data_IF_624891149405
#
_entry.id   IF_624891149405
#
_cell.length_a   1.000
_cell.length_b   1.000
_cell.length_c   1.000
_cell.angle_alpha   90.00
_cell.angle_beta   90.00
_cell.angle_gamma   90.00
#
_symmetry.space_group_name_H-M   'P 1'
#
loop_
_entity.id
_entity.type
_entity.pdbx_description
1 polymer ?
#
# COMPACT_ATOMS: atom_id res chain seq x y z
N UNK A 1 -3.05 4.79 18.43
CA UNK A 1 -3.13 3.74 17.46
C UNK A 1 -2.54 2.44 17.25
N UNK A 2 -3.00 1.06 18.19
CA UNK A 2 -2.28 -0.37 18.32
C UNK A 2 -1.40 -1.12 16.77
N UNK A 3 -0.26 -1.06 16.90
CA UNK A 3 0.38 -1.90 15.73
C UNK A 3 -0.62 -2.90 15.39
N UNK A 4 -1.15 -3.90 16.15
CA UNK A 4 -1.91 -4.53 15.22
C UNK A 4 -3.26 -3.91 14.10
N UNK A 5 -3.86 -2.91 14.57
CA UNK A 5 -4.51 -2.10 14.32
C UNK A 5 -4.08 -1.60 12.68
N UNK A 6 -2.87 -0.98 12.85
CA UNK A 6 -2.53 -0.49 11.81
C UNK A 6 -1.63 -1.23 10.54
N UNK A 7 -1.26 -2.45 10.82
CA UNK A 7 -1.19 -3.76 10.23
C UNK A 7 -2.34 -4.29 9.42
N UNK A 8 -3.63 -4.40 10.09
CA UNK A 8 -5.16 -4.27 9.56
C UNK A 8 -5.37 -3.49 8.42
N UNK A 9 -5.39 -2.08 9.00
CA UNK A 9 -5.56 -1.04 7.81
C UNK A 9 -4.99 -1.06 6.79
N UNK A 10 -3.25 -1.26 6.66
CA UNK A 10 -2.83 -1.44 5.58
C UNK A 10 -2.88 -2.72 4.63
N UNK A 11 -3.76 -3.68 5.58
CA UNK A 11 -4.01 -5.00 4.61
C UNK A 11 -5.44 -4.28 4.22
N UNK A 12 -6.42 -3.86 4.49
CA UNK A 12 -7.26 -3.56 3.93
C UNK A 12 -6.89 -3.09 2.97
N UNK A 13 -6.30 -1.46 2.86
CA UNK A 13 -6.08 -0.54 1.85
C UNK A 13 -5.07 -1.46 0.79
N UNK A 14 -4.41 -2.36 0.93
CA UNK A 14 -3.62 -3.26 0.08
C UNK A 14 -4.77 -3.98 -0.71
N UNK A 15 -5.82 -4.34 0.12
CA UNK A 15 -6.68 -5.64 -0.16
C UNK A 15 -8.08 -4.88 -1.15
N UNK A 16 -8.20 -3.71 -1.25
CA UNK A 16 -9.02 -2.77 -2.16
C UNK A 16 -8.22 -2.36 -3.12
N UNK A 17 -7.14 -2.02 -2.97
CA UNK A 17 -6.36 -1.33 -4.48
C UNK A 17 -5.91 -2.71 -4.91
N UNK A 18 -5.66 -4.22 -4.50
CA UNK A 18 -5.74 -5.44 -5.09
C UNK A 18 -6.97 -6.00 -5.97
N UNK A 19 -8.10 -5.06 -5.31
CA UNK A 19 -9.28 -5.33 -6.72
C UNK A 19 -9.69 -4.55 -7.30
N UNK A 20 -9.05 -3.26 -6.73
CA UNK A 20 -9.88 -2.47 -8.43
C UNK A 20 -8.30 -2.40 -9.35
N UNK A 21 -7.59 -3.14 -8.96
CA UNK A 21 -6.26 -3.55 -10.14
C UNK A 21 -6.55 -4.68 -10.64
N UNK A 22 -7.22 -5.64 -9.83
CA UNK A 22 -7.52 -6.76 -10.88
C UNK A 22 -8.66 -6.82 -11.60
N UNK A 23 -9.81 -6.05 -10.96
CA UNK A 23 -10.55 -5.67 -12.01
C UNK A 23 -11.11 -4.09 -12.77
N UNK A 24 -10.23 -3.37 -12.47
CA UNK A 24 -10.07 -2.86 -13.11
C UNK A 24 -9.21 -1.61 -14.17
N UNK A 25 -9.16 -2.96 -15.11
CA UNK A 25 -7.56 -2.38 -16.10
C UNK A 25 -8.11 -1.26 -17.03
N UNK A 26 -9.43 -1.50 -17.63
CA UNK A 26 -10.23 -0.72 -18.63
C UNK A 26 -10.60 0.55 -17.73
N UNK A 27 -11.09 0.82 -16.46
CA UNK A 27 -10.91 2.10 -15.57
C UNK A 27 -10.00 2.48 -15.45
N UNK A 28 -8.76 2.08 -15.13
CA UNK A 28 -7.09 2.87 -15.34
C UNK A 28 -6.62 3.44 -16.43
N UNK A 29 -7.28 3.01 -17.55
CA UNK A 29 -6.85 3.47 -19.05
C UNK A 29 -7.40 4.71 -19.12
N UNK A 30 -8.42 4.54 -18.80
CA UNK A 30 -9.34 5.54 -18.62
C UNK A 30 -9.13 6.54 -17.98
N UNK A 31 -8.62 6.42 -16.94
CA UNK A 31 -8.36 7.32 -15.93
C UNK A 31 -7.03 8.28 -16.01
N UNK A 32 -6.26 7.84 -16.90
CA UNK A 32 -4.59 8.16 -17.06
C UNK A 32 -5.10 8.50 -18.73
N UNK A 33 -5.95 8.46 -19.53
CA UNK A 33 -6.01 9.01 -20.48
C UNK A 33 -4.42 7.66 -21.26
N UNK A 34 -4.73 6.75 -21.32
CA UNK A 34 -4.19 5.93 -22.23
C UNK A 34 -4.64 5.27 -22.95
N UNK A 35 -4.13 4.42 -23.67
CA UNK A 35 -5.33 3.56 -25.17
C UNK A 35 -4.95 2.47 -24.43
N UNK A 36 -6.39 1.95 -24.31
CA UNK A 36 -6.60 0.35 -23.88
C UNK A 36 -5.74 -0.82 -24.54
N UNK A 37 -5.06 -1.81 -24.02
CA UNK A 37 -4.12 -2.57 -24.28
C UNK A 37 -4.76 -3.97 -23.76
N UNK A 38 -4.24 -5.11 -23.83
CA UNK A 38 -4.60 -6.47 -23.26
C UNK A 38 -2.97 -6.40 -22.43
N UNK A 39 -1.99 -5.71 -22.64
CA UNK A 39 -0.85 -5.43 -21.96
C UNK A 39 -1.00 -4.79 -20.40
N UNK A 40 -1.84 -3.80 -20.72
CA UNK A 40 -2.08 -2.83 -19.66
C UNK A 40 -2.61 -3.86 -18.67
N UNK A 41 -4.04 -4.23 -19.24
CA UNK A 41 -4.59 -5.30 -18.62
C UNK A 41 -4.16 -5.97 -17.53
N UNK A 42 -3.29 -6.96 -18.56
CA UNK A 42 -2.65 -8.06 -17.86
C UNK A 42 -1.70 -7.62 -16.96
N UNK A 43 -0.85 -6.50 -16.90
CA UNK A 43 0.35 -6.13 -15.87
C UNK A 43 -0.49 -5.02 -14.72
N UNK A 44 -1.83 -4.85 -14.82
CA UNK A 44 -3.00 -4.37 -13.70
C UNK A 44 -3.44 -5.31 -12.38
N UNK A 45 -3.56 -6.58 -13.67
CA UNK A 45 -4.25 -7.82 -12.81
C UNK A 45 -2.83 -8.40 -12.10
N UNK A 46 -1.36 -8.76 -12.75
CA UNK A 46 -0.13 -8.86 -12.07
C UNK A 46 0.18 -8.21 -10.80
N UNK A 47 -0.14 -6.94 -11.21
CA UNK A 47 0.20 -5.77 -9.93
C UNK A 47 -0.67 -6.39 -8.76
N UNK A 48 -2.16 -6.43 -9.00
CA UNK A 48 -3.13 -6.38 -8.26
C UNK A 48 -3.00 -7.97 -7.51
N UNK A 49 -2.68 -8.65 -7.85
CA UNK A 49 -2.43 -10.15 -7.33
C UNK A 49 -1.17 -10.28 -6.54
N UNK A 50 -0.32 -9.64 -6.84
CA UNK A 50 0.43 -8.69 -5.50
C UNK A 50 0.42 -8.23 -4.25
N UNK A 51 -0.39 -7.61 -4.78
CA UNK A 51 -0.81 -6.53 -3.69
C UNK A 51 -2.26 -7.24 -2.82
N UNK A 52 -2.47 -8.19 -3.41
CA UNK A 52 -3.56 -9.23 -2.52
C UNK A 52 -2.17 -10.02 -1.72
N UNK A 53 -1.42 -10.67 -2.36
CA UNK A 53 -0.64 -11.73 -1.73
C UNK A 53 -0.19 -10.59 -0.12
N UNK A 54 0.16 -9.19 -0.32
CA UNK A 54 0.84 -8.27 0.52
C UNK A 54 -0.27 -7.90 1.58
N UNK A 55 -1.34 -7.98 0.67
CA UNK A 55 -3.27 -7.83 1.95
C UNK A 55 -3.02 -8.78 2.79
N UNK A 56 -2.83 -10.07 2.40
CA UNK A 56 -3.15 -11.31 3.39
C UNK A 56 -1.73 -11.26 3.88
N UNK A 57 -0.86 -11.13 3.83
CA UNK A 57 0.47 -10.88 4.96
C UNK A 57 0.35 -9.63 5.87
N UNK A 58 -0.12 -8.64 5.70
CA UNK A 58 -0.20 -7.69 6.54
C UNK A 58 -1.68 -8.55 7.46
N UNK A 59 -2.42 -8.89 7.24
CA UNK A 59 -3.78 -9.29 8.00
C UNK A 59 -3.59 -10.44 9.19
N UNK A 60 -2.19 -11.06 8.45
CA UNK A 60 -1.70 -12.45 9.10
C UNK A 60 -0.95 -12.20 9.97
N UNK A 61 0.30 -10.91 10.05
CA UNK A 61 1.23 -10.97 10.68
C UNK A 61 0.66 -10.48 12.48
N UNK A 62 -0.13 -9.91 12.80
CA UNK A 62 -0.63 -9.26 14.02
C UNK A 62 -1.05 -10.77 14.51
N UNK A 63 -1.82 -11.50 13.93
CA UNK A 63 -2.45 -13.48 14.16
C UNK A 63 -0.80 -14.15 14.88
N UNK A 64 0.26 -13.70 13.86
CA UNK A 64 1.80 -14.93 13.89
C UNK A 64 2.34 -14.18 15.01
N UNK A 65 2.48 -13.15 14.91
CA UNK A 65 3.86 -12.62 16.01
C UNK A 65 3.37 -11.71 17.01
N UNK A 66 3.68 -11.54 18.44
CA UNK A 66 3.74 -10.73 19.26
C UNK A 66 4.04 -9.07 19.37
N UNK A 67 3.48 -8.45 20.21
CA UNK A 67 3.69 -7.14 19.88
C UNK A 67 4.72 -6.81 19.84
N UNK A 68 6.26 -6.88 20.54
CA UNK A 68 7.55 -7.16 20.23
C UNK A 68 7.68 -7.27 18.63
N UNK A 69 7.38 -8.86 18.34
CA UNK A 69 8.00 -9.29 17.11
C UNK A 69 6.98 -8.15 15.70
N UNK A 70 6.04 -8.05 16.33
CA UNK A 70 5.40 -6.77 15.40
C UNK A 70 6.24 -5.60 15.18
N UNK A 71 6.62 -4.76 16.16
CA UNK A 71 7.99 -3.90 16.05
C UNK A 71 9.33 -4.61 14.90
N UNK A 72 9.36 -5.48 15.40
CA UNK A 72 10.77 -5.69 15.01
C UNK A 72 10.44 -5.91 13.10
N UNK A 73 9.10 -6.32 13.00
CA UNK A 73 8.49 -6.14 11.68
C UNK A 73 8.34 -4.92 10.96
N UNK A 74 8.41 -4.04 11.90
CA UNK A 74 7.35 -2.74 11.38
C UNK A 74 8.77 -1.94 10.31
N UNK A 75 9.93 -1.91 10.38
CA UNK A 75 10.97 -1.35 9.77
C UNK A 75 10.76 -1.86 8.16
N UNK A 76 10.59 -2.87 8.19
CA UNK A 76 10.40 -4.06 6.55
C UNK A 76 9.07 -3.27 6.60
N UNK A 77 8.39 -3.65 6.96
CA UNK A 77 6.90 -3.28 6.49
C UNK A 77 6.74 -2.03 5.65
N UNK A 78 7.30 -0.65 6.46
CA UNK A 78 7.84 0.77 6.16
C UNK A 78 8.40 0.62 5.01
N UNK A 79 9.86 -0.11 4.59
CA UNK A 79 10.42 -0.29 3.44
C UNK A 79 9.45 -0.70 2.27
N UNK A 80 8.45 -1.48 2.53
CA UNK A 80 7.61 -2.04 1.61
C UNK A 80 6.87 -0.97 1.10
N UNK A 81 5.93 -0.22 2.02
CA UNK A 81 5.38 0.81 1.78
C UNK A 81 6.21 2.17 1.28
N UNK A 82 7.74 2.03 1.43
CA UNK A 82 8.33 2.92 0.52
C UNK A 82 8.31 2.81 -0.55
N UNK A 83 8.96 1.56 -0.97
CA UNK A 83 8.63 0.81 -2.32
C UNK A 83 7.87 1.23 -3.28
N UNK A 84 6.46 0.86 -2.79
CA UNK A 84 5.15 1.03 -3.79
C UNK A 84 4.81 2.50 -3.99
N UNK A 85 5.33 3.53 -2.77
CA UNK A 85 5.15 5.11 -2.64
C UNK A 85 5.95 5.51 -3.70
N UNK A 86 7.36 4.99 -3.84
CA UNK A 86 8.37 5.48 -5.20
C UNK A 86 8.01 5.63 -6.33
N UNK A 87 7.17 4.31 -7.18
CA UNK A 87 6.71 4.27 -8.05
C UNK A 87 5.40 5.35 -9.33
N UNK A 88 4.20 5.37 -8.30
CA UNK A 88 3.56 6.35 -8.98
C UNK A 88 4.63 7.87 -8.87
N UNK A 89 5.09 7.93 -7.92
CA UNK A 89 6.21 9.34 -8.33
C UNK A 89 7.20 9.65 -9.37
N UNK A 90 7.44 8.29 -9.36
CA UNK A 90 8.47 8.10 -10.86
C UNK A 90 7.44 7.94 -11.86
N UNK A 91 6.43 7.12 -12.21
CA UNK A 91 5.22 7.67 -13.46
C UNK A 91 5.00 8.81 -13.40
N UNK A 92 4.98 9.20 -12.47
CA UNK A 92 4.29 11.04 -12.57
C UNK A 92 5.54 12.04 -12.84
N UNK A 93 6.42 11.96 -12.33
CA UNK A 93 7.97 12.35 -13.12
C UNK A 93 8.35 12.32 -14.29
N UNK A 94 7.89 11.37 -14.66
CA UNK A 94 8.31 10.72 -16.49
C UNK A 94 7.18 11.02 -17.18
N UNK A 95 6.23 11.90 -16.51
CA UNK A 95 4.96 12.11 -17.48
C UNK A 95 3.96 10.35 -17.57
N UNK A 96 4.04 9.81 -17.33
CA UNK A 96 3.02 8.82 -17.29
C UNK A 96 2.18 8.32 -16.68
N UNK A 97 1.96 9.26 -16.12
CA UNK A 97 0.50 9.68 -15.31
C UNK A 97 0.43 10.73 -14.92
N UNK A 98 -1.36 11.14 -14.87
CA UNK A 98 -1.26 13.24 -14.65
C UNK A 98 -0.79 13.33 -12.75
N UNK A 99 -0.23 14.22 -12.96
CA UNK A 99 -0.34 15.06 -11.46
C UNK A 99 -1.14 15.89 -10.85
N UNK A 100 -2.00 15.61 -9.78
CA UNK A 100 -3.41 15.90 -10.39
C UNK A 100 -3.77 15.31 -8.41
N UNK A 101 -4.62 15.93 -8.14
CA UNK A 101 -5.12 15.76 -6.78
C UNK A 101 -5.39 14.25 -6.07
N UNK A 102 -5.91 13.01 -6.90
CA UNK A 102 -5.52 12.00 -6.63
C UNK A 102 -4.67 11.13 -6.48
N UNK A 103 -3.19 11.37 -6.54
CA UNK A 103 -1.99 11.25 -6.85
C UNK A 103 -1.50 11.91 -4.83
N UNK A 104 -1.77 13.07 -4.92
CA UNK A 104 -1.85 13.96 -4.02
C UNK A 104 -2.07 13.37 -2.73
N UNK A 105 -3.84 13.07 -2.68
CA UNK A 105 -4.81 12.22 -1.73
C UNK A 105 -3.70 10.67 -1.29
N UNK A 106 -3.38 10.27 -2.17
CA UNK A 106 -3.15 8.84 -1.95
C UNK A 106 -1.76 8.98 -1.46
N UNK A 107 -0.81 9.66 -1.56
CA UNK A 107 0.57 10.28 -1.45
C UNK A 107 0.42 10.75 0.17
N UNK A 108 -0.43 11.32 0.40
CA UNK A 108 -0.43 12.18 1.89
C UNK A 108 -1.17 11.14 2.82
N UNK A 109 -2.39 10.00 2.76
CA UNK A 109 -2.63 9.44 3.28
C UNK A 109 -1.31 8.17 3.47
N UNK A 110 -0.55 7.73 2.46
CA UNK A 110 0.25 6.60 2.54
C UNK A 110 1.50 7.74 3.56
N UNK A 111 1.91 8.46 3.47
CA UNK A 111 3.30 9.11 3.89
C UNK A 111 2.62 9.02 5.64
N UNK A 112 1.16 9.48 5.55
CA UNK A 112 0.42 9.53 7.21
C UNK A 112 0.43 8.37 7.50
N UNK A 113 -0.01 7.45 6.92
CA UNK A 113 -0.33 6.03 7.69
C UNK A 113 1.05 5.40 7.84
N UNK A 114 2.18 6.12 7.17
CA UNK A 114 3.95 5.16 7.50
C UNK A 114 4.34 5.96 8.60
N UNK A 115 3.80 7.10 9.00
CA UNK A 115 3.98 8.27 10.48
C UNK A 115 3.45 7.19 11.40
N UNK A 116 2.31 7.42 11.37
CA UNK A 116 1.42 6.71 12.43
C UNK A 116 2.50 5.27 12.75
N UNK A 117 2.24 4.35 11.72
CA UNK A 117 3.30 3.22 11.66
C UNK A 117 4.47 2.97 12.75
N UNK A 118 5.43 4.62 12.26
CA UNK A 118 6.60 4.71 12.81
C UNK A 118 6.59 4.81 14.18
N UNK A 119 5.82 5.71 14.30
CA UNK A 119 5.11 6.54 16.01
C UNK A 119 4.83 5.36 16.99
N UNK A 120 4.06 4.45 16.02
CA UNK A 120 3.32 3.50 17.38
C UNK A 120 4.78 2.27 17.37
N UNK A 121 5.59 1.89 16.43
CA UNK A 121 6.60 0.87 16.71
C UNK A 121 7.91 1.17 18.02
N UNK A 122 7.64 2.61 17.86
CA UNK A 122 8.55 3.37 19.16
C UNK A 122 7.87 3.32 20.30
N UNK A 123 6.79 3.14 20.41
CA UNK A 123 6.39 3.13 21.79
C UNK A 123 6.52 1.63 23.22
N UNK A 124 7.14 2.39 23.97
CA UNK A 124 7.35 1.29 24.96
C UNK A 124 6.10 0.99 25.63
N UNK A 125 6.46 -0.41 25.64
CA UNK A 125 5.10 -0.99 26.44
C UNK A 125 4.38 -0.09 27.46
N UNK A 126 3.49 -0.22 27.89
CA UNK A 126 2.40 0.71 28.93
C UNK A 126 3.00 -0.50 30.16
N UNK A 127 3.33 -0.10 31.21
CA UNK A 127 3.77 -1.11 32.25
C UNK A 127 2.44 -1.15 32.88
N UNK A 128 2.01 -2.76 32.88
CA UNK A 128 0.76 -3.44 33.76
C UNK A 128 0.19 -3.10 34.95
#
# INVERSE_FOLDING_TARGET
MKLDTLYKVFAVLHGVMALMMLFGGPMISNMNGWDHSIGIVTMAEHHGAGLLGISLLFWMLPRWLSEDGLKDATPTALLVQAILAVMPLYHAAVGAIPVDASLAVMMIVLLGLMYLFFQAAKKEPEPE
#
